data_IF_882092934782
#
_entry.id   IF_882092934782
#
_cell.length_a   1.000
_cell.length_b   1.000
_cell.length_c   1.000
_cell.angle_alpha   90.00
_cell.angle_beta   90.00
_cell.angle_gamma   90.00
#
_symmetry.space_group_name_H-M   'P 1'
#
loop_
_entity.id
_entity.type
_entity.pdbx_description
1 polymer ?
#
# COMPACT_ATOMS: atom_id res chain seq x y z
N UNK A 1 37.28 -37.55 28.39
CA UNK A 1 37.15 -37.37 29.68
C UNK A 1 35.78 -36.26 29.93
N UNK A 2 34.88 -37.24 30.32
CA UNK A 2 33.39 -36.53 30.56
C UNK A 2 33.55 -35.65 31.89
N UNK A 3 34.06 -34.73 31.54
CA UNK A 3 34.04 -33.50 32.56
C UNK A 3 32.60 -33.49 33.12
N UNK A 4 31.50 -34.22 33.93
CA UNK A 4 30.44 -33.82 34.34
C UNK A 4 30.92 -33.20 35.40
N UNK A 5 31.00 -31.32 35.68
CA UNK A 5 30.40 -30.52 35.88
C UNK A 5 29.27 -30.62 36.85
N UNK A 6 29.78 -31.00 38.36
CA UNK A 6 28.38 -30.72 39.34
C UNK A 6 28.25 -29.08 38.82
N UNK A 7 27.10 -28.92 38.44
CA UNK A 7 26.59 -27.20 37.86
C UNK A 7 26.39 -27.16 39.79
N UNK A 8 26.80 -26.17 40.27
CA UNK A 8 26.68 -25.22 41.40
C UNK A 8 24.76 -24.90 40.84
N UNK A 9 23.91 -25.39 42.03
CA UNK A 9 22.39 -25.39 41.42
C UNK A 9 22.28 -23.71 41.42
N UNK A 10 23.10 -22.78 41.76
CA UNK A 10 22.94 -21.59 41.41
C UNK A 10 23.77 -20.55 40.84
N UNK A 11 24.54 -21.51 39.82
CA UNK A 11 25.70 -21.14 38.42
C UNK A 11 24.37 -20.22 37.69
N UNK A 12 23.42 -21.51 37.44
CA UNK A 12 22.77 -20.42 36.32
C UNK A 12 22.07 -19.25 36.41
N UNK A 13 21.53 -19.15 37.92
CA UNK A 13 20.95 -17.81 38.29
C UNK A 13 22.11 -16.75 38.54
N UNK A 14 23.00 -17.17 38.82
CA UNK A 14 24.37 -16.06 38.93
C UNK A 14 24.38 -15.17 37.89
N UNK A 15 24.92 -16.19 36.52
CA UNK A 15 25.21 -15.94 35.24
C UNK A 15 24.31 -15.44 34.51
N UNK A 16 23.20 -15.90 34.97
CA UNK A 16 21.81 -15.61 34.23
C UNK A 16 21.37 -13.81 34.26
N UNK A 17 21.54 -13.45 35.67
CA UNK A 17 21.20 -12.31 36.42
C UNK A 17 22.15 -11.40 35.64
N UNK A 18 23.36 -11.80 35.75
CA UNK A 18 24.47 -10.39 35.17
C UNK A 18 23.98 -10.37 33.26
N UNK A 19 24.14 -11.86 32.59
CA UNK A 19 23.48 -11.54 31.22
C UNK A 19 21.95 -10.75 31.25
N UNK A 20 20.81 -10.94 31.82
CA UNK A 20 19.95 -10.31 32.08
C UNK A 20 19.11 -8.98 31.96
N UNK A 21 20.71 -8.58 33.51
CA UNK A 21 21.10 -6.88 33.39
C UNK A 21 21.80 -6.16 32.18
N UNK A 22 22.43 -7.01 31.56
CA UNK A 22 23.24 -6.74 30.38
C UNK A 22 22.09 -6.55 29.24
N UNK A 23 21.33 -7.42 29.10
CA UNK A 23 20.24 -7.29 28.37
C UNK A 23 19.00 -6.27 28.18
N UNK A 24 18.90 -5.66 29.11
CA UNK A 24 18.10 -4.37 29.47
C UNK A 24 18.90 -3.23 29.51
N UNK A 25 20.10 -3.40 29.76
CA UNK A 25 20.73 -2.21 29.28
C UNK A 25 21.18 -2.20 27.29
N UNK A 26 21.34 -3.11 27.15
CA UNK A 26 21.48 -2.27 25.59
C UNK A 26 20.56 -2.45 25.19
N UNK A 27 18.80 -3.20 25.17
CA UNK A 27 17.50 -2.63 25.30
C UNK A 27 17.42 -1.09 25.35
N UNK A 28 17.49 -0.29 26.84
CA UNK A 28 17.32 1.21 26.73
C UNK A 28 18.36 2.02 26.17
N UNK A 29 19.30 1.39 25.32
CA UNK A 29 20.46 2.31 24.47
C UNK A 29 20.89 3.06 25.20
N UNK A 30 21.74 3.12 26.72
CA UNK A 30 22.28 3.53 27.51
C UNK A 30 23.49 3.58 27.20
N UNK A 31 24.81 4.51 27.63
CA UNK A 31 26.07 4.48 27.64
C UNK A 31 26.74 3.40 28.64
N UNK A 32 25.48 2.99 29.50
CA UNK A 32 26.02 1.76 30.72
C UNK A 32 26.04 0.35 29.64
N UNK A 33 25.31 0.69 28.62
CA UNK A 33 26.02 -0.75 27.81
C UNK A 33 27.61 -0.87 27.34
N UNK A 34 28.06 0.09 26.77
CA UNK A 34 29.48 0.20 26.66
C UNK A 34 30.64 -0.10 27.50
N UNK A 35 29.93 -0.61 28.77
CA UNK A 35 30.73 -1.09 29.95
C UNK A 35 30.72 -2.62 30.19
N UNK A 36 29.79 -3.53 29.27
CA UNK A 36 29.72 -4.90 29.38
C UNK A 36 30.80 -5.15 28.02
N UNK A 37 32.07 -6.07 28.53
CA UNK A 37 32.69 -6.74 27.69
C UNK A 37 31.90 -7.80 27.04
N UNK A 38 31.95 -7.84 25.12
CA UNK A 38 31.58 -8.54 24.49
C UNK A 38 31.69 -10.51 24.88
N UNK A 39 33.23 -9.82 25.28
CA UNK A 39 33.63 -11.50 25.49
C UNK A 39 33.19 -12.48 27.16
N UNK A 40 33.15 -11.00 27.62
CA UNK A 40 32.40 -11.86 29.45
C UNK A 40 30.86 -11.77 28.89
N UNK A 41 30.50 -11.37 28.38
CA UNK A 41 28.89 -11.86 27.93
C UNK A 41 28.91 -13.06 27.00
N UNK A 42 29.37 -13.09 25.99
CA UNK A 42 29.10 -14.20 25.45
C UNK A 42 30.14 -15.47 25.90
N UNK A 43 30.78 -15.32 26.82
CA UNK A 43 31.36 -16.29 27.67
C UNK A 43 30.23 -16.75 28.65
N UNK A 44 29.60 -16.00 29.13
CA UNK A 44 28.16 -16.33 29.90
C UNK A 44 27.73 -17.63 29.23
N UNK A 45 27.10 -16.46 28.10
CA UNK A 45 25.90 -17.52 26.99
C UNK A 45 26.47 -18.84 26.98
N UNK A 46 27.86 -18.57 26.35
CA UNK A 46 28.66 -20.22 25.77
C UNK A 46 28.38 -21.16 27.20
N UNK A 47 29.20 -20.99 27.97
CA UNK A 47 28.79 -21.93 28.93
C UNK A 47 27.43 -22.04 29.76
N UNK A 48 26.62 -21.75 29.70
CA UNK A 48 25.20 -21.89 29.69
C UNK A 48 25.19 -23.03 29.11
N UNK A 49 25.09 -22.63 27.37
CA UNK A 49 24.66 -23.89 26.99
C UNK A 49 25.39 -24.86 26.77
N UNK A 50 26.54 -25.09 26.68
CA UNK A 50 27.54 -26.01 27.03
C UNK A 50 27.11 -26.52 28.31
N UNK A 51 26.45 -26.22 29.44
CA UNK A 51 26.24 -26.97 30.84
C UNK A 51 24.36 -27.36 30.42
N UNK A 52 23.93 -27.76 29.58
CA UNK A 52 22.76 -27.84 29.06
C UNK A 52 21.41 -27.12 29.68
N UNK A 53 22.07 -25.34 29.98
CA UNK A 53 21.08 -24.51 30.36
C UNK A 53 20.34 -24.31 29.30
N UNK A 54 20.64 -24.54 28.29
CA UNK A 54 19.58 -23.64 26.87
C UNK A 54 18.22 -23.91 26.78
N UNK A 55 17.33 -24.63 27.11
CA UNK A 55 16.52 -24.11 27.45
C UNK A 55 15.90 -22.95 28.41
N UNK A 56 16.78 -23.04 29.99
CA UNK A 56 16.34 -21.84 30.48
C UNK A 56 16.76 -20.75 30.41
N UNK A 57 18.10 -20.65 29.36
CA UNK A 57 18.52 -19.45 28.39
C UNK A 57 17.48 -18.67 27.62
N UNK A 58 17.23 -19.98 27.03
CA UNK A 58 16.01 -19.63 26.00
C UNK A 58 14.68 -18.81 26.14
N UNK A 59 14.37 -19.59 27.50
CA UNK A 59 13.09 -19.17 28.17
C UNK A 59 13.41 -18.00 28.38
N UNK A 60 14.46 -17.64 29.25
CA UNK A 60 14.58 -16.64 30.31
C UNK A 60 14.93 -15.38 29.20
N UNK A 61 15.49 -15.42 28.13
CA UNK A 61 15.35 -14.24 26.94
C UNK A 61 13.97 -13.75 26.71
N UNK A 62 13.28 -14.76 26.05
CA UNK A 62 12.04 -14.71 25.94
C UNK A 62 11.25 -13.78 26.69
N UNK A 63 11.30 -14.06 27.73
CA UNK A 63 10.56 -13.48 29.07
C UNK A 63 11.20 -12.19 29.04
N UNK A 64 12.41 -11.80 29.05
CA UNK A 64 13.07 -10.33 29.54
C UNK A 64 12.80 -9.51 28.05
N UNK A 65 12.56 -10.00 27.12
CA UNK A 65 12.63 -9.52 26.16
C UNK A 65 11.15 -9.04 25.52
N UNK A 66 10.10 -9.75 26.11
CA UNK A 66 8.53 -9.80 26.66
C UNK A 66 8.53 -8.38 27.19
N UNK A 67 9.09 -8.62 28.73
CA UNK A 67 8.95 -7.82 29.27
C UNK A 67 9.16 -6.14 29.05
N UNK A 68 10.40 -6.15 28.52
CA UNK A 68 10.59 -4.70 27.71
C UNK A 68 9.80 -4.46 26.95
N UNK A 69 9.50 -4.92 25.96
CA UNK A 69 8.44 -4.60 25.46
C UNK A 69 7.12 -4.46 25.56
N UNK A 70 6.24 -5.05 26.72
CA UNK A 70 5.02 -4.58 27.73
C UNK A 70 5.58 -3.30 28.46
N UNK A 71 6.63 -2.77 28.27
CA UNK A 71 6.82 -1.27 28.92
C UNK A 71 6.99 -0.87 28.50
N UNK A 72 7.62 -1.11 26.82
CA UNK A 72 7.52 0.53 25.68
C UNK A 72 6.01 0.41 25.47
N UNK A 73 5.29 -0.91 25.44
CA UNK A 73 4.02 -0.40 24.77
C UNK A 73 3.24 0.28 25.61
N UNK A 74 2.85 0.03 27.00
CA UNK A 74 2.59 0.96 28.22
C UNK A 74 2.92 2.22 28.05
N UNK A 75 4.46 2.51 27.63
CA UNK A 75 4.84 3.90 27.68
C UNK A 75 4.20 4.49 26.56
N UNK A 76 3.86 3.89 25.43
CA UNK A 76 3.23 4.10 23.79
C UNK A 76 2.27 4.84 24.24
N UNK A 77 0.69 3.54 24.48
CA UNK A 77 -0.53 4.07 25.18
C UNK A 77 -0.69 5.35 26.15
N UNK A 78 0.71 5.45 26.83
CA UNK A 78 0.35 6.50 27.33
C UNK A 78 0.86 7.89 26.72
N UNK A 79 1.56 7.85 25.49
CA UNK A 79 2.21 8.77 24.96
C UNK A 79 1.15 9.89 24.33
N UNK A 80 1.37 10.85 23.96
CA UNK A 80 0.54 12.22 23.89
C UNK A 80 0.12 11.94 22.02
N UNK A 81 -0.77 12.36 21.24
CA UNK A 81 -1.57 12.17 20.05
C UNK A 81 -0.15 12.74 19.25
N UNK A 82 0.51 13.98 19.37
CA UNK A 82 0.89 14.53 18.56
C UNK A 82 2.65 14.00 18.58
N UNK A 83 2.96 12.95 19.77
CA UNK A 83 4.50 12.67 19.76
C UNK A 83 4.26 11.47 19.48
N UNK A 84 3.44 10.49 19.36
CA UNK A 84 3.12 9.21 19.14
C UNK A 84 3.95 8.25 18.33
N UNK A 85 4.05 8.98 17.20
CA UNK A 85 4.46 8.23 15.66
C UNK A 85 5.91 8.36 15.62
N UNK A 86 6.85 9.99 16.81
CA UNK A 86 8.17 10.17 16.66
C UNK A 86 8.75 9.11 18.04
N UNK A 87 7.74 8.83 18.80
CA UNK A 87 7.91 7.93 19.76
C UNK A 87 8.10 6.26 19.74
N UNK A 88 7.36 5.89 18.99
CA UNK A 88 6.82 4.95 17.96
C UNK A 88 8.37 4.56 17.45
N UNK A 89 8.67 5.26 16.47
CA UNK A 89 9.69 4.99 15.34
C UNK A 89 11.13 4.95 16.23
N UNK A 90 11.38 6.22 17.00
CA UNK A 90 12.33 5.56 17.84
C UNK A 90 12.76 4.92 18.78
N UNK A 91 11.57 4.01 19.28
CA UNK A 91 11.67 3.10 20.34
C UNK A 91 11.95 1.82 19.50
N UNK A 92 11.68 1.54 18.06
CA UNK A 92 11.39 0.50 17.31
C UNK A 92 12.81 0.42 17.01
N UNK A 93 13.58 2.05 16.30
CA UNK A 93 14.78 2.07 15.43
C UNK A 93 15.80 1.53 16.52
N UNK A 94 15.93 1.85 18.47
CA UNK A 94 16.49 1.54 19.30
C UNK A 94 16.84 -0.10 19.46
N UNK A 95 15.19 -0.78 19.56
CA UNK A 95 15.03 -2.29 19.22
C UNK A 95 16.17 -3.09 18.52
N UNK A 96 15.48 -2.28 17.54
CA UNK A 96 15.71 -3.42 16.20
C UNK A 96 16.82 -3.20 15.82
N UNK A 97 18.09 -1.75 15.91
CA UNK A 97 19.58 -2.06 16.39
C UNK A 97 20.08 -2.74 16.98
N UNK A 98 19.65 -3.21 18.18
CA UNK A 98 20.01 -4.15 19.22
C UNK A 98 19.82 -5.40 19.07
N UNK A 99 18.60 -5.68 18.62
CA UNK A 99 18.60 -7.35 18.17
C UNK A 99 20.17 -7.74 17.38
N UNK A 100 20.85 -7.53 16.29
CA UNK A 100 22.34 -8.07 15.80
C UNK A 100 23.02 -8.37 16.54
N UNK A 101 23.47 -7.19 17.48
CA UNK A 101 24.04 -7.23 18.91
C UNK A 101 23.78 -8.16 20.12
N UNK A 102 22.23 -8.95 20.26
CA UNK A 102 21.79 -9.85 21.22
C UNK A 102 21.98 -10.72 20.46
N UNK A 103 21.40 -10.96 18.88
CA UNK A 103 22.28 -12.34 18.36
C UNK A 103 23.78 -12.51 18.29
N UNK A 104 24.70 -11.67 18.26
CA UNK A 104 25.75 -11.86 18.60
C UNK A 104 26.45 -12.24 20.20
N UNK A 105 25.99 -11.64 21.19
CA UNK A 105 26.54 -12.72 21.94
C UNK A 105 25.81 -13.94 22.28
N UNK A 106 24.53 -14.03 22.24
CA UNK A 106 24.35 -15.67 22.03
C UNK A 106 24.60 -16.29 20.88
N UNK A 107 25.65 -16.15 20.21
CA UNK A 107 26.13 -16.69 18.79
C UNK A 107 26.10 -18.28 19.46
N UNK A 108 26.76 -18.72 20.06
CA UNK A 108 26.69 -20.40 20.22
C UNK A 108 25.17 -21.07 20.93
N UNK A 109 24.19 -20.31 21.40
CA UNK A 109 22.95 -20.83 21.34
C UNK A 109 22.45 -20.74 19.85
N UNK A 110 22.54 -19.71 18.93
CA UNK A 110 22.39 -19.51 17.69
C UNK A 110 22.52 -20.56 16.99
N UNK A 111 23.87 -21.18 17.28
CA UNK A 111 24.34 -22.05 16.10
C UNK A 111 24.18 -23.38 16.67
N UNK A 112 23.86 -23.93 17.19
CA UNK A 112 24.03 -24.81 18.26
C UNK A 112 22.22 -25.43 18.80
N UNK A 113 22.19 -24.73 19.41
CA UNK A 113 21.19 -25.20 20.68
C UNK A 113 19.98 -25.07 19.79
N UNK A 114 19.45 -23.40 19.36
CA UNK A 114 18.18 -23.18 18.15
C UNK A 114 18.26 -24.68 17.06
N UNK A 115 19.43 -24.56 16.02
CA UNK A 115 18.92 -25.45 15.05
C UNK A 115 18.38 -26.91 15.70
N UNK A 116 19.03 -27.44 16.70
CA UNK A 116 18.69 -28.65 17.20
C UNK A 116 17.38 -29.20 18.29
N UNK A 117 16.83 -27.70 18.17
CA UNK A 117 15.76 -27.53 18.98
C UNK A 117 14.02 -27.06 18.43
N UNK A 118 14.60 -26.29 17.25
CA UNK A 118 13.93 -25.96 16.39
C UNK A 118 12.99 -24.72 16.56
N UNK A 119 13.89 -23.90 17.51
CA UNK A 119 13.29 -22.78 18.11
C UNK A 119 13.34 -21.89 17.32
N UNK A 120 12.80 -20.42 17.44
CA UNK A 120 12.59 -19.39 16.72
C UNK A 120 14.46 -19.21 16.89
N UNK A 121 15.01 -18.33 15.54
CA UNK A 121 16.44 -17.83 16.07
C UNK A 121 16.29 -16.10 16.47
N UNK A 122 17.02 -15.67 17.29
CA UNK A 122 16.71 -14.53 18.31
C UNK A 122 16.78 -13.16 17.17
N UNK A 123 16.98 -12.88 16.24
CA UNK A 123 16.31 -11.70 15.40
C UNK A 123 15.24 -12.30 14.54
N UNK A 124 14.77 -13.06 14.26
CA UNK A 124 13.02 -13.49 14.60
C UNK A 124 12.15 -13.22 15.49
N UNK A 125 12.66 -13.44 16.39
CA UNK A 125 12.11 -13.93 18.05
C UNK A 125 11.78 -12.32 18.10
N UNK A 126 12.83 -11.95 17.79
CA UNK A 126 12.49 -9.94 18.50
C UNK A 126 11.75 -9.57 17.73
N UNK A 127 11.49 -9.67 16.49
CA UNK A 127 10.35 -9.11 15.62
C UNK A 127 9.17 -9.75 15.65
N UNK A 128 8.78 -11.00 16.11
CA UNK A 128 7.68 -11.57 16.22
C UNK A 128 7.40 -11.08 17.65
N UNK A 129 7.81 -10.69 18.80
CA UNK A 129 7.85 -10.62 20.04
C UNK A 129 7.34 -9.08 19.98
N UNK A 130 7.75 -8.29 19.33
CA UNK A 130 7.56 -6.81 18.80
C UNK A 130 5.78 -6.47 18.16
N UNK A 131 5.92 -7.68 17.47
CA UNK A 131 4.91 -7.37 16.38
C UNK A 131 3.62 -8.13 17.62
N UNK A 132 3.84 -8.80 18.45
CA UNK A 132 2.58 -9.71 19.44
C UNK A 132 2.54 -8.55 20.67
N UNK A 133 3.57 -8.03 21.25
CA UNK A 133 3.04 -6.82 22.68
C UNK A 133 3.17 -5.86 21.76
N UNK A 134 3.67 -4.98 20.87
CA UNK A 134 3.52 -3.81 20.95
C UNK A 134 2.48 -3.48 19.42
N UNK A 135 2.55 -3.93 18.36
CA UNK A 135 1.90 -3.58 17.40
C UNK A 135 0.30 -4.33 17.47
N UNK A 136 0.61 -5.22 18.01
CA UNK A 136 -1.33 -6.09 18.11
C UNK A 136 -1.92 -5.72 18.99
N UNK A 137 -0.95 -4.73 20.21
CA UNK A 137 -2.09 -4.14 21.35
C UNK A 137 -3.16 -3.49 20.50
N UNK A 138 -4.26 -3.44 20.78
CA UNK A 138 -5.40 -2.91 19.88
C UNK A 138 -5.59 -1.25 20.39
N UNK A 139 -4.82 -0.57 21.05
CA UNK A 139 -4.83 0.72 21.53
C UNK A 139 -3.66 1.31 19.98
N UNK A 140 -2.60 0.87 20.73
CA UNK A 140 -1.48 1.48 19.14
C UNK A 140 -1.56 1.17 17.86
N UNK A 141 -2.73 -0.33 17.49
CA UNK A 141 -3.04 -0.39 16.05
C UNK A 141 -3.57 0.46 15.77
N UNK A 142 -4.83 0.47 16.74
CA UNK A 142 -5.60 1.35 16.43
C UNK A 142 -5.16 3.13 15.80
N UNK A 143 -4.57 3.62 17.20
CA UNK A 143 -3.99 4.93 16.71
C UNK A 143 -2.68 4.95 15.52
N UNK A 144 -1.97 4.18 15.40
CA UNK A 144 -1.22 4.06 14.33
C UNK A 144 -1.80 3.66 13.15
N UNK A 145 -2.74 3.00 13.27
CA UNK A 145 -3.45 2.89 11.84
C UNK A 145 -4.03 4.28 11.61
N UNK A 146 -4.79 4.99 12.38
CA UNK A 146 -6.01 6.18 12.25
C UNK A 146 -4.92 7.53 12.15
N UNK A 147 -3.61 7.11 12.50
CA UNK A 147 -2.74 8.61 12.39
C UNK A 147 -2.16 8.42 10.96
N UNK A 148 -1.03 7.08 10.72
CA UNK A 148 -1.09 6.92 9.19
C UNK A 148 -1.67 7.35 8.09
N UNK A 149 -3.46 7.20 8.48
CA UNK A 149 -4.17 7.55 7.45
C UNK A 149 -4.51 9.01 7.34
N UNK A 150 -4.65 9.85 8.46
CA UNK A 150 -4.54 11.20 8.78
C UNK A 150 -3.17 11.83 8.08
N UNK A 151 -1.99 11.92 8.36
CA UNK A 151 -1.05 12.01 7.23
C UNK A 151 -1.09 11.89 6.21
N UNK A 152 -1.19 10.61 5.52
CA UNK A 152 -1.95 10.74 4.00
C UNK A 152 -2.91 11.64 3.54
N UNK A 153 -4.05 11.58 4.37
CA UNK A 153 -5.15 13.04 3.98
C UNK A 153 -4.77 14.55 4.07
N UNK A 154 -3.77 14.56 4.78
CA UNK A 154 -3.64 16.06 4.93
C UNK A 154 -1.75 16.31 4.33
N UNK A 155 -1.35 15.42 3.86
CA UNK A 155 -0.70 15.62 2.89
C UNK A 155 -1.55 15.32 1.20
N UNK A 156 -2.67 14.71 0.56
CA UNK A 156 -3.52 15.46 -0.40
C UNK A 156 -4.61 16.64 -0.53
N UNK A 157 -4.46 17.09 1.07
CA UNK A 157 -5.01 18.39 1.40
C UNK A 157 -4.02 19.12 0.86
N UNK A 158 -2.92 19.18 0.65
CA UNK A 158 -1.11 20.14 0.69
C UNK A 158 -0.75 20.80 1.89
N UNK A 159 -0.80 20.18 3.10
CA UNK A 159 -0.62 20.22 4.34
C UNK A 159 1.21 19.80 4.19
N UNK A 160 2.12 20.32 4.69
CA UNK A 160 3.44 19.69 4.71
C UNK A 160 3.57 18.51 6.00
N UNK A 161 3.40 17.48 5.45
CA UNK A 161 3.83 16.08 6.48
C UNK A 161 5.37 15.86 6.47
N UNK A 162 5.71 14.90 7.55
CA UNK A 162 7.00 14.28 7.66
C UNK A 162 7.00 13.28 6.94
N UNK A 163 7.32 13.22 5.96
CA UNK A 163 7.35 11.76 4.61
C UNK A 163 8.18 11.17 5.09
N UNK A 164 9.67 11.85 5.62
CA UNK A 164 10.78 10.76 6.27
C UNK A 164 9.58 10.08 7.48
N UNK A 165 9.13 10.50 8.66
CA UNK A 165 8.51 9.97 9.54
C UNK A 165 7.61 8.67 8.94
N UNK A 166 6.73 8.74 7.80
CA UNK A 166 5.46 8.14 7.69
C UNK A 166 6.41 6.43 6.76
N UNK A 167 7.76 6.84 6.49
CA UNK A 167 8.31 5.89 5.58
C UNK A 167 8.94 4.99 6.40
N UNK A 168 9.67 5.75 7.60
CA UNK A 168 9.88 4.70 8.55
C UNK A 168 9.24 3.48 9.01
N UNK A 169 7.69 4.69 9.70
CA UNK A 169 6.83 3.75 10.08
C UNK A 169 6.45 2.47 9.35
N UNK A 170 5.82 3.24 8.03
CA UNK A 170 5.56 1.99 7.10
C UNK A 170 6.55 0.98 6.86
N UNK A 171 7.74 1.33 6.77
CA UNK A 171 9.00 0.21 6.64
C UNK A 171 9.11 -0.89 8.16
N UNK A 172 8.72 -0.50 9.09
CA UNK A 172 8.71 -1.07 10.49
C UNK A 172 7.90 -2.11 10.13
N UNK A 173 6.49 -1.86 9.86
CA UNK A 173 5.53 -2.78 9.45
C UNK A 173 5.45 -3.50 8.21
N UNK A 174 6.58 -3.17 7.17
CA UNK A 174 7.40 -4.31 5.98
C UNK A 174 7.82 -4.93 6.81
N UNK A 175 8.90 -4.75 7.45
CA UNK A 175 10.29 -5.21 8.09
C UNK A 175 9.45 -6.29 9.60
N UNK A 176 8.73 -5.83 10.20
CA UNK A 176 7.53 -7.03 10.91
C UNK A 176 6.69 -7.85 10.41
N UNK A 177 7.10 -7.93 8.38
CA UNK A 177 6.15 -8.81 7.80
C UNK A 177 5.19 -8.20 7.12
N UNK A 178 4.81 -9.06 5.55
CA UNK A 178 3.93 -8.38 4.74
C UNK A 178 2.44 -8.29 4.94
N UNK A 179 1.71 -9.20 5.79
CA UNK A 179 0.56 -9.47 6.56
C UNK A 179 0.42 -8.12 7.66
N UNK A 180 1.48 -7.72 8.23
CA UNK A 180 1.21 -6.91 9.26
C UNK A 180 1.15 -5.33 8.70
N UNK A 181 1.82 -4.66 7.64
CA UNK A 181 1.41 -3.62 6.62
C UNK A 181 -0.25 -3.91 6.16
N UNK A 182 -0.15 -4.86 5.46
CA UNK A 182 -1.49 -4.88 4.72
C UNK A 182 -2.34 -4.98 5.61
N UNK A 183 -2.76 -5.25 7.27
CA UNK A 183 -3.99 -5.29 7.74
C UNK A 183 -3.82 -3.66 8.85
N UNK A 184 -3.07 -3.75 9.28
CA UNK A 184 -2.20 -2.06 10.00
C UNK A 184 -2.94 -1.20 9.24
N UNK A 185 -2.38 -0.84 8.09
CA UNK A 185 -2.26 0.22 7.10
C UNK A 185 -3.19 0.10 5.78
N UNK A 186 -2.28 -0.79 4.98
CA UNK A 186 -3.21 -0.76 3.74
C UNK A 186 -4.11 -1.00 3.41
N UNK A 187 -4.83 -2.03 4.26
CA UNK A 187 -6.18 -2.36 3.99
C UNK A 187 -7.48 -1.47 4.13
N UNK A 188 -6.91 -0.64 5.70
CA UNK A 188 -7.86 0.89 6.39
C UNK A 188 -7.43 1.44 4.73
N UNK A 189 -6.29 1.91 4.79
CA UNK A 189 -5.84 2.60 3.84
C UNK A 189 -6.62 2.78 2.10
N UNK A 190 -6.87 1.49 2.01
CA UNK A 190 -7.07 1.26 0.44
C UNK A 190 -9.04 1.70 0.44
N UNK A 191 -9.34 0.96 1.57
CA UNK A 191 -11.03 1.64 2.29
C UNK A 191 -11.40 3.04 2.11
N UNK A 192 -10.67 3.67 2.90
CA UNK A 192 -11.06 5.14 3.18
C UNK A 192 -10.31 5.62 1.92
N UNK A 193 -9.85 5.42 0.94
CA UNK A 193 -9.16 6.15 -0.13
C UNK A 193 -10.33 5.64 -1.47
N UNK A 194 -10.65 4.46 -1.47
CA UNK A 194 -11.51 4.42 -2.47
C UNK A 194 -13.36 5.14 -2.10
N UNK A 195 -13.70 5.22 -0.69
CA UNK A 195 -14.84 5.63 -0.44
C UNK A 195 -14.54 7.57 -0.34
N UNK A 196 -13.44 7.96 -0.56
CA UNK A 196 -13.14 9.02 -0.93
C UNK A 196 -12.85 9.76 -2.56
N UNK A 197 -12.56 8.93 -3.00
CA UNK A 197 -12.81 8.89 -4.29
C UNK A 197 -14.55 8.21 -5.08
N UNK A 198 -15.15 7.59 -4.22
CA UNK A 198 -16.13 7.36 -4.66
C UNK A 198 -17.54 8.84 -4.45
N UNK A 199 -17.22 8.83 -3.24
CA UNK A 199 -17.75 10.80 -2.90
C UNK A 199 -17.37 11.76 -4.21
N UNK A 200 -16.64 11.42 -4.23
CA UNK A 200 -15.42 12.69 -5.26
C UNK A 200 -16.15 12.54 -6.43
N UNK A 201 -16.07 11.33 -7.01
CA UNK A 201 -16.72 10.98 -8.10
C UNK A 201 -18.33 11.20 -8.36
N UNK A 202 -18.75 10.97 -7.44
CA UNK A 202 -20.07 11.45 -6.98
C UNK A 202 -20.55 12.80 -7.35
N UNK A 203 -20.02 13.83 -6.12
CA UNK A 203 -19.43 15.20 -6.78
C UNK A 203 -19.35 16.00 -7.87
N UNK A 204 -18.52 15.19 -8.89
CA UNK A 204 -17.88 15.52 -10.33
C UNK A 204 -19.03 15.73 -11.02
N UNK A 205 -19.91 13.95 -11.41
CA UNK A 205 -20.61 14.28 -12.01
C UNK A 205 -22.17 14.78 -11.94
N UNK A 206 -22.65 15.71 -10.79
CA UNK A 206 -23.51 16.61 -10.37
C UNK A 206 -22.90 17.98 -11.02
N UNK A 207 -21.35 18.06 -10.68
CA UNK A 207 -21.31 19.45 -10.67
C UNK A 207 -20.58 19.92 -12.03
N UNK A 208 -19.82 19.20 -12.95
CA UNK A 208 -19.09 19.28 -13.93
C UNK A 208 -19.94 18.42 -15.43
N UNK A 209 -19.61 18.87 -16.73
CA UNK A 209 -20.00 18.46 -17.60
C UNK A 209 -18.32 17.09 -18.28
N UNK A 210 -18.58 16.06 -19.11
CA UNK A 210 -17.78 14.94 -18.73
C UNK A 210 -16.54 15.43 -19.06
N UNK A 211 -16.00 16.33 -19.72
CA UNK A 211 -15.16 16.95 -20.15
C UNK A 211 -14.10 17.21 -19.13
N UNK A 212 -14.33 18.12 -18.21
CA UNK A 212 -14.16 18.55 -17.13
C UNK A 212 -13.66 17.53 -15.97
N UNK A 213 -14.98 16.53 -15.78
CA UNK A 213 -14.90 15.36 -15.12
C UNK A 213 -13.35 14.51 -15.30
N UNK A 214 -13.29 14.36 -16.65
CA UNK A 214 -12.61 13.39 -17.16
C UNK A 214 -10.92 14.00 -17.11
N UNK A 215 -10.34 14.98 -17.31
CA UNK A 215 -9.48 16.02 -16.86
C UNK A 215 -9.18 15.86 -15.59
N UNK A 216 -10.01 16.07 -14.58
CA UNK A 216 -9.81 15.60 -12.97
C UNK A 216 -9.57 14.46 -12.58
N UNK A 217 -10.19 13.30 -13.55
CA UNK A 217 -9.32 11.95 -13.35
C UNK A 217 -8.19 11.78 -13.39
N UNK A 218 -7.98 12.34 -14.52
CA UNK A 218 -6.51 12.24 -15.41
C UNK A 218 -5.79 13.10 -14.69
N UNK A 219 -5.68 14.13 -13.82
CA UNK A 219 -4.66 14.46 -12.88
C UNK A 219 -5.32 13.87 -11.57
N UNK A 220 -6.00 13.53 -11.33
CA UNK A 220 -5.67 12.49 -9.96
C UNK A 220 -4.97 11.41 -9.82
N UNK A 221 -4.97 10.48 -11.22
CA UNK A 221 -3.85 9.42 -11.63
C UNK A 221 -2.24 9.86 -11.53
N UNK A 222 -2.87 11.02 -11.96
CA UNK A 222 -0.67 11.98 -12.10
C UNK A 222 -0.65 12.04 -10.83
N UNK A 223 -0.85 12.74 -10.23
CA UNK A 223 -0.92 13.26 -8.52
C UNK A 223 -0.54 11.71 -7.85
N UNK A 224 -1.34 10.82 -7.88
CA UNK A 224 -0.70 9.93 -6.92
C UNK A 224 0.19 8.97 -7.72
N UNK A 225 0.54 9.26 -8.96
CA UNK A 225 1.59 8.25 -9.32
C UNK A 225 2.85 9.07 -8.47
N UNK A 226 2.89 9.96 -8.35
CA UNK A 226 4.10 11.35 -7.72
C UNK A 226 3.98 10.91 -6.35
N UNK A 227 2.80 10.42 -5.22
CA UNK A 227 2.75 10.86 -4.31
C UNK A 227 3.26 9.19 -3.86
N UNK A 228 3.26 8.04 -4.42
CA UNK A 228 3.72 6.69 -3.93
C UNK A 228 4.80 6.51 -3.48
N UNK A 229 5.78 7.43 -3.46
CA UNK A 229 7.52 6.97 -3.44
C UNK A 229 8.16 6.59 -1.71
N UNK A 230 6.55 7.00 -1.09
CA UNK A 230 7.06 6.62 0.49
C UNK A 230 6.18 5.20 0.99
N UNK A 231 5.73 4.57 -0.15
CA UNK A 231 5.04 3.15 0.42
C UNK A 231 5.40 1.83 -0.06
N UNK A 232 4.79 0.98 0.05
CA UNK A 232 5.83 -0.54 -0.18
C UNK A 232 5.00 -0.50 -2.17
N UNK A 233 6.09 -0.45 -2.97
CA UNK A 233 5.31 -0.15 -4.63
C UNK A 233 4.37 -1.32 -4.60
N UNK A 234 4.04 -2.38 -3.91
CA UNK A 234 2.80 -3.25 -4.66
C UNK A 234 1.80 -2.03 -3.77
N UNK A 235 1.55 -1.40 -3.25
CA UNK A 235 0.31 -0.56 -3.04
C UNK A 235 0.20 0.34 -3.78
N UNK A 236 1.09 0.63 -4.73
CA UNK A 236 0.40 2.03 -5.86
C UNK A 236 -0.13 1.49 -7.06
N UNK A 237 0.15 -0.22 -7.51
CA UNK A 237 -0.53 -0.49 -8.19
C UNK A 237 -2.12 -0.84 -7.42
N UNK A 238 -2.68 -1.53 -6.02
CA UNK A 238 -3.83 -0.98 -5.36
C UNK A 238 -4.68 0.46 -5.34
N UNK A 239 -3.80 1.05 -5.24
CA UNK A 239 -4.19 2.72 -5.37
C UNK A 239 -4.70 3.17 -6.39
N UNK A 240 -4.03 2.96 -7.57
CA UNK A 240 -4.46 3.15 -8.70
C UNK A 240 -5.60 2.16 -9.51
N UNK A 241 -5.81 1.18 -9.41
CA UNK A 241 -6.85 0.42 -9.30
C UNK A 241 -8.02 0.64 -8.60
N UNK A 242 -7.66 1.06 -7.19
CA UNK A 242 -8.70 1.89 -6.84
C UNK A 242 -9.23 2.83 -7.45
N UNK A 243 -8.34 3.95 -8.32
CA UNK A 243 -8.78 5.19 -8.95
C UNK A 243 -9.54 4.84 -9.96
N UNK A 244 -9.22 3.70 -10.49
CA UNK A 244 -9.64 3.01 -12.13
C UNK A 244 -11.23 3.01 -11.97
N UNK A 245 -10.95 2.09 -10.80
CA UNK A 245 -12.76 1.69 -10.06
C UNK A 245 -13.55 2.26 -9.70
N UNK A 246 -13.50 3.02 -8.86
CA UNK A 246 -14.78 4.22 -8.16
C UNK A 246 -14.35 5.59 -8.90
N UNK A 247 -13.03 6.11 -10.06
CA UNK A 247 -13.55 7.12 -10.99
C UNK A 247 -13.61 7.02 -12.31
N UNK A 248 -13.61 5.87 -12.55
CA UNK A 248 -13.47 5.40 -14.14
C UNK A 248 -14.68 4.49 -14.31
N UNK A 249 -14.35 2.76 -13.95
CA UNK A 249 -15.16 1.70 -14.09
C UNK A 249 -16.81 2.01 -13.72
N UNK A 250 -17.21 2.64 -12.38
CA UNK A 250 -18.24 2.36 -11.50
C UNK A 250 -19.06 4.07 -12.54
N UNK A 251 -18.64 5.09 -12.78
CA UNK A 251 -19.67 6.00 -13.75
C UNK A 251 -19.54 5.82 -15.05
N UNK A 252 -18.47 4.80 -15.22
CA UNK A 252 -18.74 5.03 -17.03
C UNK A 252 -19.74 5.09 -17.89
N UNK A 253 -20.94 4.38 -17.32
CA UNK A 253 -22.28 4.15 -17.89
C UNK A 253 -22.72 5.29 -17.56
N UNK A 254 -22.50 6.20 -16.62
CA UNK A 254 -23.36 7.49 -16.54
C UNK A 254 -22.35 8.54 -17.63
N UNK A 255 -21.39 8.31 -17.16
CA UNK A 255 -20.15 9.45 -18.41
C UNK A 255 -21.06 9.74 -19.52
N UNK A 256 -20.70 7.89 -20.29
CA UNK A 256 -20.93 8.10 -21.57
C UNK A 256 -22.50 8.48 -22.22
N UNK A 257 -23.25 8.47 -21.64
CA UNK A 257 -24.48 8.70 -21.60
C UNK A 257 -24.80 10.15 -21.00
N UNK A 258 -24.48 10.73 -20.80
CA UNK A 258 -24.08 12.21 -19.50
C UNK A 258 -24.94 13.33 -20.50
N UNK A 259 -26.04 13.95 -20.05
CA UNK A 259 -26.68 14.50 -21.21
C UNK A 259 -26.02 16.05 -21.39
N UNK A 260 -25.97 16.21 -22.79
CA UNK A 260 -25.12 17.35 -23.61
C UNK A 260 -23.53 17.44 -23.07
N UNK A 261 -23.42 16.40 -22.32
CA UNK A 261 -21.49 16.37 -22.67
C UNK A 261 -20.94 14.59 -22.37
N UNK A 262 -21.83 14.10 -22.79
CA UNK A 262 -21.34 12.67 -22.61
C UNK A 262 -21.03 12.34 -24.32
N UNK A 263 -20.36 10.89 -24.65
CA UNK A 263 -19.49 10.91 -25.36
C UNK A 263 -20.20 11.45 -26.97
N UNK A 264 -21.69 11.09 -27.47
CA UNK A 264 -22.04 11.51 -28.71
C UNK A 264 -22.31 13.17 -28.55
N UNK A 265 -22.60 13.59 -27.68
CA UNK A 265 -22.49 15.45 -27.61
C UNK A 265 -20.64 15.82 -28.54
N UNK A 266 -19.54 14.53 -27.87
CA UNK A 266 -18.31 15.42 -27.93
C UNK A 266 -17.96 14.99 -29.39
N UNK A 267 -18.46 13.88 -29.88
CA UNK A 267 -18.52 13.18 -31.08
C UNK A 267 -19.17 14.72 -32.29
N UNK A 268 -20.64 14.92 -31.93
CA UNK A 268 -21.30 16.04 -32.86
C UNK A 268 -20.65 17.41 -32.48
N UNK A 269 -19.99 17.63 -31.17
CA UNK A 269 -19.52 18.97 -31.18
C UNK A 269 -17.73 18.75 -31.39
N UNK A 270 -17.42 17.98 -32.13
CA UNK A 270 -15.87 17.79 -32.15
C UNK A 270 -14.85 18.06 -31.44
N UNK A 271 -15.68 17.50 -30.52
CA UNK A 271 -14.37 17.69 -28.78
C UNK A 271 -13.31 16.47 -28.93
N UNK A 272 -12.62 16.89 -30.01
CA UNK A 272 -11.33 15.58 -30.22
C UNK A 272 -10.58 15.17 -28.72
N UNK A 273 -10.41 16.42 -28.43
CA UNK A 273 -9.17 16.26 -27.50
C UNK A 273 -9.99 15.65 -25.82
N UNK A 274 -11.26 15.88 -25.83
CA UNK A 274 -12.00 15.07 -24.81
C UNK A 274 -12.22 13.72 -25.25
N UNK A 275 -12.44 13.28 -26.30
CA UNK A 275 -12.73 12.38 -26.56
C UNK A 275 -11.54 10.90 -26.82
N UNK A 276 -10.29 11.81 -27.28
CA UNK A 276 -8.66 11.16 -26.76
C UNK A 276 -8.68 10.63 -25.49
N UNK A 277 -9.10 11.65 -24.44
CA UNK A 277 -9.14 11.22 -22.71
C UNK A 277 -9.81 10.64 -22.41
N UNK A 278 -11.33 10.58 -22.77
CA UNK A 278 -12.22 9.54 -22.49
C UNK A 278 -11.68 8.33 -23.03
N UNK A 279 -11.02 7.83 -24.19
CA UNK A 279 -10.72 6.44 -24.92
C UNK A 279 -9.38 6.78 -23.85
N UNK A 280 -8.20 7.37 -23.40
CA UNK A 280 -7.03 6.31 -22.58
C UNK A 280 -7.47 5.77 -21.04
N UNK A 281 -8.92 7.11 -20.59
CA UNK A 281 -9.20 6.49 -19.19
C UNK A 281 -10.09 5.15 -19.45
N UNK A 282 -10.34 4.80 -20.55
CA UNK A 282 -11.57 3.88 -20.64
C UNK A 282 -11.15 2.77 -20.66
N UNK A 283 -9.62 2.83 -21.58
CA UNK A 283 -8.69 1.62 -21.49
C UNK A 283 -8.31 1.29 -20.71
N UNK A 284 -7.98 1.40 -19.41
CA UNK A 284 -7.83 1.36 -18.40
C UNK A 284 -8.49 -0.12 -17.73
N UNK A 285 -9.91 0.32 -17.59
CA UNK A 285 -10.98 -0.54 -17.50
C UNK A 285 -11.39 -1.86 -18.10
N UNK A 286 -12.12 -2.74 -17.38
CA UNK A 286 -12.44 -4.16 -17.97
C UNK A 286 -13.76 -3.27 -18.61
N UNK A 287 -14.16 -3.78 -19.80
CA UNK A 287 -14.82 -3.59 -20.72
C UNK A 287 -15.47 -2.13 -21.41
N UNK A 288 -14.56 -1.11 -20.91
CA UNK A 288 -14.21 0.54 -21.03
C UNK A 288 -14.90 0.68 -22.93
N UNK A 289 -13.53 0.58 -23.83
CA UNK A 289 -13.95 0.27 -25.08
C UNK A 289 -14.90 -0.24 -25.42
N UNK A 290 -15.42 -1.41 -25.05
CA UNK A 290 -16.40 -1.95 -25.73
C UNK A 290 -17.60 -0.99 -25.51
N UNK A 291 -17.70 -0.78 -23.85
CA UNK A 291 -19.21 0.28 -24.14
C UNK A 291 -19.05 1.57 -25.22
N UNK A 292 -17.82 1.98 -25.20
CA UNK A 292 -17.49 3.07 -26.30
C UNK A 292 -18.18 2.89 -27.66
N UNK A 293 -17.95 1.62 -28.16
CA UNK A 293 -17.81 0.99 -29.75
C UNK A 293 -19.07 0.85 -29.68
N UNK A 294 -20.16 0.20 -28.69
CA UNK A 294 -21.32 -0.30 -28.64
C UNK A 294 -22.26 1.02 -28.71
N UNK A 295 -22.29 2.01 -28.24
CA UNK A 295 -22.85 3.22 -28.41
C UNK A 295 -22.56 4.08 -29.46
N UNK A 296 -21.34 3.73 -30.07
CA UNK A 296 -20.92 4.69 -31.43
C UNK A 296 -21.89 4.12 -32.53
N UNK A 297 -21.95 2.23 -32.12
CA UNK A 297 -22.48 1.65 -33.31
C UNK A 297 -24.00 2.07 -33.21
N UNK A 298 -24.57 2.54 -32.36
CA UNK A 298 -25.64 2.77 -31.98
C UNK A 298 -25.89 4.15 -32.51
N UNK A 299 -25.48 5.21 -32.17
CA UNK A 299 -25.45 6.43 -32.93
C UNK A 299 -25.26 6.53 -34.54
N UNK A 300 -24.43 5.89 -34.84
CA UNK A 300 -24.51 5.82 -36.61
C UNK A 300 -25.66 5.00 -37.00
N UNK A 301 -26.38 4.26 -36.24
CA UNK A 301 -27.52 3.41 -36.69
C UNK A 301 -28.47 4.25 -36.66
N UNK A 302 -28.46 5.33 -35.32
CA UNK A 302 -29.59 6.22 -35.31
C UNK A 302 -29.49 7.52 -36.72
N UNK A 303 -28.29 7.86 -36.91
CA UNK A 303 -28.19 8.88 -38.03
C UNK A 303 -28.26 9.01 -39.34
N UNK A 304 -28.14 7.19 -39.47
CA UNK A 304 -28.12 6.86 -41.01
C UNK A 304 -29.80 6.49 -40.78
N UNK A 305 -30.17 5.91 -39.91
CA UNK A 305 -31.94 5.68 -40.05
C UNK A 305 -32.64 7.35 -40.41
N UNK A 306 -32.50 8.42 -39.47
CA UNK A 306 -32.89 9.26 -39.75
C UNK A 306 -32.41 10.36 -41.10
N UNK A 307 -31.23 9.80 -41.93
CA UNK A 307 -31.68 10.27 -43.16
C UNK A 307 -32.49 9.59 -44.01
N UNK A 308 -32.22 8.49 -44.19
CA UNK A 308 -33.50 7.34 -44.80
C UNK A 308 -34.48 7.97 -45.08
N UNK A 309 -35.05 8.46 -43.76
CA UNK A 309 -36.35 8.86 -43.35
C UNK A 309 -37.09 10.28 -43.58
N UNK A 310 -35.70 11.14 -43.66
CA UNK A 310 -36.04 12.43 -43.85
C UNK A 310 -36.00 13.11 -45.73
N UNK A 311 -37.01 13.23 -45.99
CA UNK A 311 -36.53 13.56 -47.74
C UNK A 311 -36.22 15.16 -47.75
N UNK A 312 -35.94 16.44 -46.47
CA UNK A 312 -34.86 17.31 -47.20
C UNK A 312 -33.82 17.22 -46.79
N UNK A 313 -33.36 15.75 -46.25
CA UNK A 313 -31.87 15.92 -45.97
C UNK A 313 -31.18 14.78 -47.21
N UNK A 314 -32.08 14.59 -47.68
CA UNK A 314 -31.81 13.92 -48.94
C UNK A 314 -31.26 14.81 -50.25
N UNK A 315 -31.30 16.38 -50.00
CA UNK A 315 -30.80 17.12 -50.94
C UNK A 315 -29.67 17.25 -50.75
N UNK A 316 -28.56 17.09 -49.53
CA UNK A 316 -26.86 16.60 -49.71
C UNK A 316 -26.80 15.62 -48.76
N UNK A 317 -27.14 14.09 -49.63
CA UNK A 317 -26.44 12.98 -48.60
C UNK A 317 -24.96 13.19 -48.56
N UNK A 318 -24.24 13.42 -49.97
CA UNK A 318 -22.51 13.81 -49.78
C UNK A 318 -22.16 14.21 -48.71
N UNK A 319 -22.60 15.63 -48.07
CA UNK A 319 -21.81 16.49 -46.98
C UNK A 319 -22.01 15.71 -46.18
N UNK A 320 -23.46 14.64 -45.79
CA UNK A 320 -23.65 14.08 -44.75
C UNK A 320 -22.79 12.73 -44.46
N UNK A 321 -22.55 12.01 -46.00
CA UNK A 321 -21.78 11.11 -45.42
C UNK A 321 -20.06 10.90 -45.26
N UNK A 322 -19.99 12.65 -45.83
CA UNK A 322 -18.35 12.88 -45.36
C UNK A 322 -18.55 12.85 -44.20
N UNK A 323 -19.06 13.64 -43.59
CA UNK A 323 -19.05 14.24 -41.70
C UNK A 323 -19.25 12.45 -40.98
N UNK A 324 -19.78 11.46 -41.63
CA UNK A 324 -19.93 10.83 -40.61
C UNK A 324 -18.50 9.53 -41.28
N UNK A 325 -18.56 9.85 -42.51
CA UNK A 325 -16.69 9.15 -43.11
C UNK A 325 -15.45 9.96 -41.68
N UNK A 326 -15.98 11.69 -41.48
CA UNK A 326 -15.46 12.22 -40.86
C UNK A 326 -14.91 11.98 -39.47
N UNK A 327 -16.12 11.37 -38.73
CA UNK A 327 -16.19 10.86 -37.79
C UNK A 327 -15.99 9.37 -37.47
N UNK A 328 -15.97 8.29 -38.42
CA UNK A 328 -15.46 6.98 -38.14
C UNK A 328 -14.26 7.14 -38.41
N UNK A 329 -13.43 7.83 -39.43
CA UNK A 329 -11.85 7.99 -39.96
C UNK A 329 -11.25 8.68 -38.56
N UNK A 330 -11.70 9.63 -37.97
CA UNK A 330 -11.31 10.10 -36.59
C UNK A 330 -11.47 8.84 -35.35
N UNK A 331 -12.41 8.34 -35.50
CA UNK A 331 -12.32 7.17 -34.70
C UNK A 331 -11.65 5.90 -34.96
N UNK A 332 -11.08 5.91 -36.26
CA UNK A 332 -9.90 4.98 -36.66
C UNK A 332 -8.63 5.47 -36.64
N UNK A 333 -8.41 6.73 -36.51
CA UNK A 333 -7.12 7.37 -36.14
C UNK A 333 -6.71 7.14 -34.56
N UNK A 334 -7.76 7.31 -33.48
CA UNK A 334 -7.24 6.93 -32.27
C UNK A 334 -7.34 5.48 -32.05
N UNK A 335 -7.92 4.71 -32.79
CA UNK A 335 -8.23 3.29 -32.93
C UNK A 335 -6.46 2.55 -33.50
N UNK A 336 -6.19 3.76 -34.33
CA UNK A 336 -4.49 3.18 -35.05
C UNK A 336 -3.79 3.19 -34.15
N UNK A 337 -3.69 4.66 -33.41
CA UNK A 337 -2.47 4.91 -32.34
C UNK A 337 -2.63 3.54 -31.45
N UNK A 338 -3.05 2.58 -31.47
CA UNK A 338 -3.45 1.94 -30.42
C UNK A 338 -3.77 0.51 -31.14
N UNK A 339 -2.82 -0.44 -31.85
CA UNK A 339 -3.36 -1.54 -32.82
C UNK A 339 -3.92 -2.29 -31.99
N UNK A 340 -5.72 -2.45 -32.19
CA UNK A 340 -6.57 -3.64 -31.69
C UNK A 340 -7.73 -3.17 -32.08
N UNK A 341 -8.51 -2.01 -32.66
CA UNK A 341 -9.10 -1.96 -33.06
C UNK A 341 -9.78 -2.17 -34.69
N UNK A 342 -8.62 -2.04 -35.13
CA UNK A 342 -9.02 -2.44 -36.86
C UNK A 342 -9.90 -3.38 -37.03
N UNK A 343 -10.48 -4.49 -36.47
CA UNK A 343 -10.96 -5.52 -36.56
C UNK A 343 -12.43 -5.17 -36.43
N UNK A 344 -12.71 -4.21 -35.45
CA UNK A 344 -14.30 -3.90 -34.97
C UNK A 344 -15.01 -2.85 -35.76
N UNK A 345 -14.32 -2.09 -36.91
CA UNK A 345 -14.70 -0.87 -37.91
C UNK A 345 -15.11 -2.15 -38.78
N UNK A 346 -13.59 -2.35 -39.06
CA UNK A 346 -14.26 -3.31 -40.54
C UNK A 346 -15.63 -4.34 -41.00
N UNK A 347 -16.05 -4.71 -39.20
CA UNK A 347 -17.60 -5.56 -39.55
C UNK A 347 -18.66 -4.70 -39.58
N UNK A 348 -18.47 -3.49 -38.68
CA UNK A 348 -19.45 -2.61 -38.73
C UNK A 348 -20.29 -2.41 -40.24
N UNK A 349 -18.90 -1.91 -41.33
CA UNK A 349 -18.98 -1.68 -42.44
C UNK A 349 -19.78 -3.12 -43.47
N UNK A 350 -19.73 -3.94 -43.15
CA UNK A 350 -20.63 -5.45 -43.84
C UNK A 350 -21.79 -5.34 -43.83
N UNK A 351 -22.49 -4.59 -43.10
CA UNK A 351 -23.82 -4.43 -42.59
C UNK A 351 -24.61 -2.90 -43.29
N UNK A 352 -23.29 -2.07 -43.91
CA UNK A 352 -24.06 -1.21 -44.65
C UNK A 352 -24.01 -1.60 -46.38
#
# INVERSE_FOLDING_TARGET
>A
MNFRVVSDPKYFDKNWNILQHAIREIFKCNDNARHFSFAELHRHAYYMVLYNFGEKLYSGLVATMTSHLQEIARSLEATQVSSFMEELNTKWNDYYKSLPFLSDILRYMERTYIPSTKKTPVYELGLNLWRENVIYSNQIRNRLSNMLLEFVFKERAGEDVNRELIRNVTKMLIDLGPSVYEQVFETPFLQVLAESYKAESQKYIKCFDCGDYLKKVERCLNEETDRVHYLDPKTEKKIINAIEKEMIENPMPRLINMENSGFVNMICGTKYEDLERMYNLFRRVPNGLSKIKDVMISHIRVSVNKLVIDPKRLKDPVQFLWRLLDDLTMLRRLASTHIKIFLVLKLGLHFL
#
